data_IF_900240847394
#
_entry.id   IF_900240847394
#
_cell.length_a   1.000
_cell.length_b   1.000
_cell.length_c   1.000
_cell.angle_alpha   90.00
_cell.angle_beta   90.00
_cell.angle_gamma   90.00
#
_symmetry.space_group_name_H-M   'P 1'
#
loop_
_entity.id
_entity.type
_entity.pdbx_description
1 polymer ?
#
# COMPACT_ATOMS: atom_id res chain seq x y z
N UNK A 1 -7.49 18.12 8.90
CA UNK A 1 -6.64 17.61 9.88
C UNK A 1 -5.24 17.90 10.20
N UNK A 2 -4.66 18.64 9.01
CA UNK A 2 -2.46 18.44 9.05
C UNK A 2 -2.66 19.43 9.79
N UNK A 3 -3.63 21.02 9.75
CA UNK A 3 -3.74 22.20 10.22
C UNK A 3 -4.67 22.55 10.97
N UNK A 4 -5.55 22.13 11.00
CA UNK A 4 -6.53 22.21 11.77
C UNK A 4 -6.51 21.59 13.52
N UNK A 5 -5.63 20.67 13.25
CA UNK A 5 -5.55 19.65 14.64
C UNK A 5 -3.96 20.11 15.20
N UNK A 6 -3.92 20.46 15.03
CA UNK A 6 -1.98 20.71 15.40
C UNK A 6 -2.35 21.78 16.73
N UNK A 7 -3.08 22.16 17.30
CA UNK A 7 -3.66 22.75 18.73
C UNK A 7 -3.76 21.95 19.73
N UNK A 8 -4.56 20.48 18.95
CA UNK A 8 -4.70 19.69 19.61
C UNK A 8 -4.10 18.73 20.09
N UNK A 9 -3.62 18.43 19.07
CA UNK A 9 -1.95 17.39 19.14
C UNK A 9 -0.67 17.45 19.59
N UNK A 10 -0.67 19.08 19.66
CA UNK A 10 0.64 19.34 20.17
C UNK A 10 0.71 20.63 20.98
N UNK A 11 -0.79 21.43 21.26
CA UNK A 11 -0.52 22.41 22.54
C UNK A 11 -0.24 23.39 21.78
N UNK A 12 0.21 23.79 20.52
CA UNK A 12 0.34 24.51 19.70
C UNK A 12 -0.20 24.69 18.37
N UNK A 13 -0.57 26.23 17.57
CA UNK A 13 -1.33 26.26 16.38
C UNK A 13 -0.17 27.30 15.53
N UNK A 14 0.90 27.52 15.82
CA UNK A 14 1.81 28.01 15.29
C UNK A 14 2.89 26.89 14.35
N UNK A 15 3.00 25.85 14.74
CA UNK A 15 3.89 24.71 13.89
C UNK A 15 3.62 24.92 12.67
N UNK A 16 4.56 25.10 11.49
CA UNK A 16 4.75 24.16 10.32
C UNK A 16 4.31 22.47 10.25
N UNK A 17 3.58 22.03 10.38
CA UNK A 17 2.84 20.59 10.19
C UNK A 17 3.00 19.67 8.93
N UNK A 18 4.11 19.03 9.61
CA UNK A 18 5.11 17.95 8.93
C UNK A 18 4.62 16.45 9.28
N UNK A 19 3.60 16.38 10.48
CA UNK A 19 3.09 14.99 11.01
C UNK A 19 2.47 13.70 10.30
N UNK A 20 1.97 14.63 8.93
CA UNK A 20 1.10 13.82 8.33
C UNK A 20 1.44 13.88 6.88
N UNK A 21 1.24 13.06 6.07
CA UNK A 21 1.84 12.79 4.74
C UNK A 21 0.90 13.13 3.74
N UNK A 22 0.52 14.00 3.74
CA UNK A 22 -0.65 15.05 3.08
C UNK A 22 0.51 16.48 2.51
N UNK A 23 0.39 16.22 1.05
CA UNK A 23 0.85 17.42 0.24
C UNK A 23 0.55 18.77 0.16
N UNK A 24 1.39 19.80 0.04
CA UNK A 24 0.51 21.06 0.71
C UNK A 24 0.57 21.80 -1.45
N UNK A 25 0.44 21.06 -2.07
CA UNK A 25 0.09 21.11 -3.33
C UNK A 25 -1.26 20.83 -3.97
N UNK A 26 -2.19 21.71 -4.84
CA UNK A 26 -3.13 21.08 -5.02
C UNK A 26 -3.25 19.81 -5.88
N UNK A 27 -4.23 18.71 -6.07
CA UNK A 27 -4.03 17.31 -7.04
C UNK A 27 -4.18 18.31 -8.24
N UNK A 28 -3.78 17.53 -9.18
CA UNK A 28 -3.55 17.27 -10.84
C UNK A 28 -5.40 18.23 -11.23
N UNK A 29 -5.28 19.52 -12.45
CA UNK A 29 -6.16 20.22 -12.56
C UNK A 29 -7.30 19.18 -12.92
N UNK A 30 -6.77 17.92 -14.18
CA UNK A 30 -7.24 17.14 -14.88
C UNK A 30 -8.39 16.38 -13.42
N UNK A 31 -7.57 15.80 -12.35
CA UNK A 31 -8.46 15.26 -11.65
C UNK A 31 -9.62 16.32 -11.03
N UNK A 32 -9.05 17.62 -10.31
CA UNK A 32 -9.97 18.21 -9.91
C UNK A 32 -11.06 18.35 -10.72
N UNK A 33 -11.43 18.72 -11.81
CA UNK A 33 -12.22 18.78 -12.88
C UNK A 33 -13.05 17.95 -13.13
N UNK A 34 -12.85 16.45 -12.92
CA UNK A 34 -13.55 15.40 -12.93
C UNK A 34 -14.21 15.50 -11.80
N UNK A 35 -13.83 15.59 -10.98
CA UNK A 35 -14.40 15.71 -9.65
C UNK A 35 -15.74 16.70 -9.63
N UNK A 36 -14.90 18.16 -10.12
CA UNK A 36 -16.21 18.80 -10.26
C UNK A 36 -17.26 18.58 -11.34
N UNK A 37 -17.22 17.84 -12.34
CA UNK A 37 -17.97 17.63 -13.51
C UNK A 37 -19.05 16.44 -12.51
N UNK A 38 -18.26 15.46 -11.81
CA UNK A 38 -18.58 14.21 -10.92
C UNK A 38 -19.69 14.91 -9.86
N UNK A 39 -19.09 15.96 -9.65
CA UNK A 39 -20.05 17.08 -8.34
C UNK A 39 -21.79 17.14 -9.15
N UNK A 40 -21.34 17.99 -10.08
CA UNK A 40 -22.34 18.49 -11.16
C UNK A 40 -23.52 18.01 -11.17
N UNK A 41 -23.34 16.65 -11.51
CA UNK A 41 -24.50 15.26 -11.69
C UNK A 41 -25.54 15.25 -11.38
N UNK A 42 -24.83 15.32 -9.50
CA UNK A 42 -26.03 16.07 -8.50
C UNK A 42 -26.64 14.74 -8.02
N UNK A 43 -26.31 13.58 -8.66
CA UNK A 43 -26.81 11.80 -8.31
C UNK A 43 -25.28 11.05 -7.91
N UNK A 44 -25.71 10.81 -5.87
CA UNK A 44 -24.65 9.97 -5.93
C UNK A 44 -25.34 8.83 -5.40
N UNK A 45 -25.56 8.43 -6.64
CA UNK A 45 -25.82 6.67 -6.31
C UNK A 45 -24.87 5.75 -5.83
N UNK A 46 -25.15 4.22 -5.75
CA UNK A 46 -24.23 3.50 -5.36
C UNK A 46 -23.24 3.28 -6.69
N UNK A 47 -21.91 3.34 -6.62
CA UNK A 47 -20.73 3.50 -7.73
C UNK A 47 -20.24 1.99 -7.83
N UNK A 48 -20.27 1.60 -9.00
CA UNK A 48 -19.32 0.55 -9.06
C UNK A 48 -18.03 0.84 -9.83
N UNK A 49 -17.02 -0.24 -9.95
CA UNK A 49 -15.58 -0.02 -10.69
C UNK A 49 -16.05 -0.35 -11.72
N UNK A 50 -15.74 0.36 -12.78
CA UNK A 50 -15.81 0.17 -14.22
C UNK A 50 -14.56 -1.19 -14.63
N UNK A 51 -14.69 -1.65 -16.10
CA UNK A 51 -13.10 -2.15 -16.32
C UNK A 51 -12.33 -1.06 -16.42
N UNK A 52 -12.49 0.12 -16.75
CA UNK A 52 -11.73 1.43 -16.68
C UNK A 52 -10.30 1.78 -15.85
N UNK A 53 -11.22 1.65 -14.98
CA UNK A 53 -10.58 1.59 -13.49
C UNK A 53 -9.59 0.70 -13.28
N UNK A 54 -9.40 -0.32 -13.39
CA UNK A 54 -8.50 -1.42 -13.54
C UNK A 54 -7.32 -1.31 -14.47
N UNK A 55 -7.60 -0.95 -15.38
CA UNK A 55 -6.58 -0.90 -17.09
C UNK A 55 -6.18 0.20 -16.62
N UNK A 56 -6.73 1.31 -16.36
CA UNK A 56 -5.87 2.39 -15.68
C UNK A 56 -4.31 2.22 -14.69
N UNK A 57 -4.61 1.23 -13.46
CA UNK A 57 -3.93 0.89 -12.95
C UNK A 57 -3.01 -0.05 -13.59
N UNK A 58 -3.26 -1.14 -14.36
CA UNK A 58 -3.12 -1.93 -15.03
C UNK A 58 -1.83 -1.16 -15.78
N UNK A 59 -2.40 0.33 -16.85
CA UNK A 59 -1.63 0.62 -17.34
C UNK A 59 -0.21 1.52 -17.01
N UNK A 60 -0.85 1.93 -15.87
CA UNK A 60 -0.07 2.75 -15.03
C UNK A 60 1.42 1.68 -14.52
N UNK A 61 0.94 0.91 -13.87
CA UNK A 61 2.18 -0.38 -13.53
C UNK A 61 3.12 -0.81 -14.73
N UNK A 62 2.57 -0.80 -15.77
CA UNK A 62 3.40 -1.23 -17.03
C UNK A 62 3.96 -0.37 -16.94
N UNK A 63 4.04 1.20 -17.27
CA UNK A 63 4.45 2.94 -17.47
C UNK A 63 5.39 2.87 -16.95
N UNK A 64 5.37 2.68 -15.93
CA UNK A 64 6.35 3.49 -14.42
C UNK A 64 7.49 1.87 -13.75
N UNK A 65 6.64 1.19 -13.65
CA UNK A 65 7.53 0.01 -13.21
C UNK A 65 7.81 -1.42 -13.83
N UNK A 66 7.17 -1.53 -15.37
CA UNK A 66 7.67 -2.36 -16.96
C UNK A 66 6.73 -3.50 -15.96
N UNK A 67 5.96 -3.75 -15.09
CA UNK A 67 5.17 -4.53 -14.34
C UNK A 67 3.57 -4.53 -14.80
N UNK A 68 3.26 -6.18 -15.74
CA UNK A 68 2.34 -6.48 -16.28
C UNK A 68 1.88 -7.02 -15.13
N UNK A 69 0.41 -6.57 -15.16
CA UNK A 69 -0.42 -6.92 -13.77
C UNK A 69 -2.08 -7.62 -14.18
N UNK A 70 -2.36 -8.73 -14.37
CA UNK A 70 -3.56 -9.13 -14.20
C UNK A 70 -4.64 -8.23 -13.36
N UNK A 71 -5.57 -7.84 -14.07
CA UNK A 71 -7.07 -7.01 -13.24
C UNK A 71 -7.37 -7.77 -12.78
N UNK A 72 -8.39 -9.12 -12.99
CA UNK A 72 -8.77 -10.38 -12.51
C UNK A 72 -8.02 -10.47 -11.14
N UNK A 73 -6.89 -10.47 -10.80
CA UNK A 73 -6.45 -10.31 -9.24
C UNK A 73 -6.69 -9.17 -7.85
N UNK A 74 -6.73 -8.13 -8.92
CA UNK A 74 -7.14 -7.08 -8.49
C UNK A 74 -8.37 -6.76 -7.36
N UNK A 75 -8.60 -6.69 -6.28
CA UNK A 75 -9.48 -6.18 -5.46
C UNK A 75 -9.53 -4.43 -4.47
N UNK A 76 -10.09 -4.00 -3.98
CA UNK A 76 -9.94 -2.63 -3.46
C UNK A 76 -10.31 -2.35 -2.19
N UNK A 77 -10.00 -1.49 -1.60
CA UNK A 77 -10.04 -0.73 -0.03
C UNK A 77 -10.04 0.35 -0.33
N UNK A 78 -10.59 0.52 1.02
CA UNK A 78 -10.82 2.20 1.39
C UNK A 78 -9.44 3.34 1.46
N UNK A 79 -8.40 2.53 1.98
CA UNK A 79 -7.09 2.81 2.18
C UNK A 79 -5.90 1.64 2.25
N UNK A 80 -4.96 2.06 2.45
CA UNK A 80 -3.82 0.44 2.76
C UNK A 80 -3.55 0.61 4.03
N UNK A 81 -4.17 1.10 5.28
CA UNK A 81 -4.70 0.49 6.60
C UNK A 81 -5.91 -0.46 6.78
N UNK A 82 -6.88 0.29 5.97
CA UNK A 82 -8.25 -0.78 6.12
C UNK A 82 -8.11 -2.04 5.33
N UNK A 83 -6.93 -1.63 4.14
CA UNK A 83 -6.36 -3.56 3.45
C UNK A 83 -5.74 -4.28 4.44
N UNK A 84 -4.95 -3.77 4.87
CA UNK A 84 -4.04 -4.59 5.76
C UNK A 84 -5.07 -4.83 6.96
N UNK A 85 -6.35 -4.34 7.64
CA UNK A 85 -7.18 -4.75 8.83
C UNK A 85 -7.58 -5.90 7.92
N UNK A 86 -8.31 -5.75 6.71
CA UNK A 86 -8.71 -6.59 5.93
C UNK A 86 -8.32 -8.13 5.58
N UNK A 87 -6.89 -8.17 5.30
CA UNK A 87 -6.36 -8.78 5.19
C UNK A 87 -5.85 -9.56 5.99
N UNK A 88 -5.45 -8.89 7.09
CA UNK A 88 -5.60 -9.55 8.81
C UNK A 88 -6.82 -10.28 8.79
N UNK A 89 -7.86 -9.72 9.34
CA UNK A 89 -8.93 -10.23 9.56
C UNK A 89 -9.47 -11.40 8.45
N UNK A 90 -9.24 -11.68 7.13
CA UNK A 90 -9.13 -12.38 6.38
C UNK A 90 -8.64 -14.08 6.34
N UNK A 91 -6.92 -13.71 6.57
CA UNK A 91 -5.94 -14.65 7.14
C UNK A 91 -5.04 -14.81 7.96
N UNK A 92 -5.26 -14.23 8.83
CA UNK A 92 -4.58 -14.30 10.21
C UNK A 92 -5.94 -15.10 11.22
N UNK A 93 -4.79 -16.41 11.86
CA UNK A 93 -5.57 -16.71 13.27
C UNK A 93 -4.84 -16.08 14.22
N UNK A 94 -5.57 -16.45 15.50
CA UNK A 94 -5.02 -15.79 16.85
C UNK A 94 -3.96 -16.73 17.31
N UNK A 95 -2.84 -15.79 17.65
CA UNK A 95 -1.28 -16.09 17.77
C UNK A 95 -0.77 -16.39 16.32
N UNK A 96 -1.39 -16.22 15.52
CA UNK A 96 -0.27 -15.99 13.82
C UNK A 96 0.48 -15.40 13.70
N UNK A 97 2.16 -15.22 13.44
CA UNK A 97 3.25 -14.39 13.80
C UNK A 97 3.16 -13.61 12.42
N UNK A 98 3.35 -12.32 12.53
CA UNK A 98 3.67 -11.62 11.20
C UNK A 98 5.11 -10.59 11.27
N UNK A 99 5.92 -10.82 10.55
CA UNK A 99 7.32 -10.23 10.72
C UNK A 99 7.04 -8.64 9.98
N UNK A 100 7.68 -7.83 10.95
CA UNK A 100 7.98 -6.11 10.34
C UNK A 100 9.62 -5.58 10.58
N UNK A 101 9.90 -4.96 9.68
CA UNK A 101 11.21 -4.12 10.05
C UNK A 101 11.39 -2.70 10.97
N UNK A 102 11.27 -2.52 11.91
CA UNK A 102 11.50 -1.29 12.46
C UNK A 102 12.57 -0.91 12.25
N UNK A 103 13.07 0.75 12.16
CA UNK A 103 11.93 1.23 12.32
C UNK A 103 11.09 1.40 11.06
N UNK A 104 9.56 1.04 11.06
CA UNK A 104 8.66 0.97 10.41
C UNK A 104 7.28 1.79 10.22
N UNK A 105 6.34 1.98 9.65
CA UNK A 105 5.01 2.44 9.72
C UNK A 105 4.07 1.61 10.77
N UNK A 106 4.25 3.14 12.25
CA UNK A 106 3.46 2.06 13.62
C UNK A 106 2.47 1.29 13.38
N UNK A 107 1.60 1.59 12.56
CA UNK A 107 0.58 1.15 12.32
C UNK A 107 0.20 -0.36 12.01
N UNK A 108 1.55 -0.65 11.45
CA UNK A 108 1.29 -1.92 10.98
C UNK A 108 1.19 -3.04 12.48
N UNK A 109 2.25 -2.54 13.11
CA UNK A 109 2.17 -3.37 14.81
C UNK A 109 0.62 -3.56 15.02
N UNK A 110 -0.38 -1.91 15.00
CA UNK A 110 -1.73 -2.02 15.61
C UNK A 110 -2.31 -3.01 14.85
N UNK A 111 -2.53 -3.00 13.31
CA UNK A 111 -3.50 -3.58 12.82
C UNK A 111 -2.94 -5.53 12.76
N UNK A 112 -2.03 -5.95 13.07
CA UNK A 112 -1.76 -6.97 13.68
C UNK A 112 -2.05 -7.63 14.78
N UNK A 113 -1.64 -6.77 15.81
CA UNK A 113 -2.36 -6.99 17.34
C UNK A 113 -3.63 -7.03 17.27
N UNK A 114 -4.32 -5.66 16.63
CA UNK A 114 -5.87 -5.99 16.85
C UNK A 114 -6.56 -6.43 15.94
N UNK A 115 -6.20 -7.86 15.18
CA UNK A 115 -6.59 -9.23 14.92
C UNK A 115 -6.01 -10.66 15.75
N UNK A 116 -5.28 -10.15 16.46
CA UNK A 116 -5.05 -11.41 17.27
C UNK A 116 -3.40 -11.95 17.13
N UNK A 117 -3.06 -11.62 15.30
CA UNK A 117 -1.55 -11.60 15.59
C UNK A 117 -0.53 -11.27 16.48
N UNK A 118 0.77 -12.16 16.18
CA UNK A 118 1.79 -11.34 17.06
C UNK A 118 2.73 -11.26 16.19
N UNK A 119 3.24 -9.74 16.63
CA UNK A 119 4.58 -8.91 15.80
C UNK A 119 5.72 -9.59 16.63
N UNK A 120 6.49 -9.75 15.06
CA UNK A 120 7.64 -10.66 15.23
C UNK A 120 8.79 -9.23 14.39
N UNK A 121 9.58 -8.92 15.33
CA UNK A 121 10.27 -7.91 15.16
C UNK A 121 11.69 -8.45 14.21
N UNK A 122 12.11 -7.69 12.46
CA UNK A 122 13.45 -8.13 12.19
C UNK A 122 14.05 -6.48 12.29
N UNK A 123 14.57 -5.98 12.86
CA UNK A 123 14.93 -4.73 13.71
C UNK A 123 15.96 -4.17 12.38
N UNK A 124 15.58 -3.08 11.40
CA UNK A 124 16.57 -2.46 10.74
C UNK A 124 18.22 -2.04 11.29
N UNK A 125 19.39 -2.31 10.80
CA UNK A 125 20.29 -1.81 11.48
C UNK A 125 20.54 -0.19 10.55
N UNK A 126 21.11 0.53 11.57
CA UNK A 126 21.19 1.80 11.72
C UNK A 126 22.89 1.67 11.03
N UNK A 127 23.20 2.68 10.15
CA UNK A 127 24.83 2.97 10.07
C UNK A 127 24.83 4.14 9.37
N UNK A 128 25.75 5.17 10.31
CA UNK A 128 25.87 6.25 9.38
C UNK A 128 24.74 7.11 8.44
N UNK A 129 23.58 7.07 9.84
CA UNK A 129 21.95 7.74 8.87
C UNK A 129 21.41 7.01 7.28
N UNK A 130 22.19 5.78 7.65
CA UNK A 130 21.63 4.60 6.94
C UNK A 130 20.73 3.35 7.32
N UNK A 131 19.76 2.94 6.76
CA UNK A 131 19.16 1.80 7.31
C UNK A 131 19.35 0.74 6.21
N UNK A 132 20.04 -0.55 7.51
CA UNK A 132 19.97 -1.86 6.32
C UNK A 132 19.46 -3.08 6.82
N UNK A 133 18.88 -3.78 6.18
CA UNK A 133 18.32 -5.09 6.39
C UNK A 133 19.26 -5.96 7.22
N UNK A 134 19.06 -6.57 8.59
CA UNK A 134 19.41 -7.78 9.17
C UNK A 134 19.26 -8.78 8.43
N UNK A 135 19.67 -9.14 7.23
CA UNK A 135 19.38 -10.67 6.82
C UNK A 135 19.70 -12.08 7.69
N UNK A 136 20.84 -11.99 8.82
CA UNK A 136 20.71 -12.87 9.27
C UNK A 136 19.61 -13.26 10.74
N UNK A 137 19.57 -12.18 11.08
CA UNK A 137 18.22 -12.17 11.98
C UNK A 137 16.97 -12.61 11.53
N UNK A 138 16.90 -11.96 9.86
CA UNK A 138 15.48 -12.17 9.27
C UNK A 138 15.12 -13.86 9.50
N UNK A 139 16.76 -14.15 8.55
CA UNK A 139 16.00 -16.12 8.77
C UNK A 139 15.79 -16.51 9.61
N UNK A 140 16.47 -16.06 10.78
CA UNK A 140 16.47 -16.99 12.15
C UNK A 140 15.02 -16.32 12.81
N UNK A 141 14.44 -15.38 12.52
CA UNK A 141 12.80 -15.00 12.45
C UNK A 141 11.80 -15.71 11.40
N UNK A 142 12.14 -15.89 10.38
CA UNK A 142 11.28 -16.43 9.34
C UNK A 142 11.50 -18.16 9.80
N UNK A 143 12.22 -19.05 10.25
CA UNK A 143 12.18 -20.14 11.17
C UNK A 143 11.17 -20.46 12.20
N UNK A 144 10.86 -19.33 12.86
CA UNK A 144 10.17 -19.50 14.30
C UNK A 144 8.98 -19.63 13.59
N UNK A 145 7.93 -19.81 12.62
CA UNK A 145 6.80 -19.88 11.90
C UNK A 145 5.69 -18.86 11.41
N UNK A 146 6.51 -17.57 11.23
CA UNK A 146 5.77 -16.32 10.91
C UNK A 146 4.85 -16.78 9.66
N UNK A 147 3.69 -16.21 9.49
CA UNK A 147 2.22 -16.77 8.61
C UNK A 147 2.57 -15.11 7.40
N UNK A 148 3.02 -14.46 7.84
CA UNK A 148 3.11 -13.23 6.89
C UNK A 148 4.22 -12.25 7.23
N UNK A 149 4.86 -11.84 6.06
CA UNK A 149 5.89 -10.98 6.60
C UNK A 149 5.50 -9.36 5.76
N UNK A 150 5.02 -8.14 6.19
CA UNK A 150 5.24 -6.97 5.74
C UNK A 150 6.44 -6.04 5.16
N UNK A 151 6.03 -6.14 4.50
CA UNK A 151 7.15 -5.22 3.04
C UNK A 151 7.19 -3.93 3.00
N UNK A 152 7.90 -2.80 3.46
CA UNK A 152 7.50 -1.43 3.10
C UNK A 152 8.14 -1.08 1.71
N UNK A 153 7.95 -0.99 1.14
CA UNK A 153 9.08 -0.36 -0.18
C UNK A 153 8.10 0.73 -0.98
N UNK A 154 8.47 2.09 -1.32
CA UNK A 154 9.99 2.84 -0.50
C UNK A 154 9.46 2.46 1.22
N UNK A 155 10.43 2.41 1.96
CA UNK A 155 10.53 2.23 3.54
C UNK A 155 9.85 3.02 3.97
N UNK A 156 8.71 3.73 4.55
CA UNK A 156 8.26 4.82 5.76
C UNK A 156 8.81 4.25 7.08
N UNK A 157 9.43 4.75 8.30
CA UNK A 157 9.61 6.71 7.50
C UNK A 157 10.97 6.59 7.46
N UNK A 158 11.94 5.37 7.21
CA UNK A 158 13.53 5.81 7.04
C UNK A 158 14.14 5.90 5.83
N UNK A 159 12.78 6.18 4.58
CA UNK A 159 13.43 6.85 3.26
C UNK A 159 13.70 6.06 2.54
N UNK A 160 13.97 4.58 2.55
CA UNK A 160 14.80 3.66 1.76
C UNK A 160 14.29 2.92 0.52
N UNK A 161 14.64 2.91 -0.51
CA UNK A 161 13.94 2.38 -1.43
C UNK A 161 14.91 0.77 -1.32
N UNK A 162 14.23 -0.30 -1.04
CA UNK A 162 14.98 -1.45 -1.29
C UNK A 162 16.00 -1.62 -2.65
N UNK A 163 16.95 -2.33 -2.56
CA UNK A 163 17.34 -2.68 -4.14
C UNK A 163 16.72 -4.48 -4.76
N UNK A 164 16.62 -4.42 -5.59
CA UNK A 164 16.31 -5.45 -6.50
C UNK A 164 16.83 -6.81 -5.84
N UNK A 165 18.02 -6.84 -5.38
CA UNK A 165 18.78 -7.58 -4.82
C UNK A 165 18.31 -7.78 -3.36
N UNK A 166 18.11 -6.50 -2.38
CA UNK A 166 17.35 -7.01 -1.10
C UNK A 166 16.44 -7.25 -0.96
N UNK A 167 14.92 -7.00 -2.31
CA UNK A 167 14.00 -8.05 -2.25
C UNK A 167 13.67 -9.24 -2.85
N UNK A 168 14.90 -9.74 -3.49
CA UNK A 168 14.99 -11.29 -3.41
C UNK A 168 15.77 -12.18 -2.39
N UNK A 169 16.66 -11.56 -2.03
CA UNK A 169 16.57 -11.96 -0.23
C UNK A 169 15.40 -11.77 0.54
N UNK A 170 14.71 -10.95 0.91
CA UNK A 170 13.69 -11.11 1.54
C UNK A 170 12.72 -12.05 1.14
N UNK A 171 12.74 -12.07 -0.30
CA UNK A 171 11.68 -12.92 -1.12
C UNK A 171 12.02 -14.43 -0.37
N UNK A 172 13.62 -14.74 -0.68
CA UNK A 172 13.63 -15.96 -0.86
C UNK A 172 13.47 -17.00 0.58
N UNK A 173 14.07 -16.24 1.39
CA UNK A 173 13.88 -16.44 2.61
C UNK A 173 12.18 -16.52 3.19
N UNK A 174 11.37 -15.63 2.22
CA UNK A 174 9.67 -15.83 2.98
C UNK A 174 9.68 -17.33 2.40
N UNK A 175 10.12 -17.43 0.93
CA UNK A 175 9.39 -18.83 0.63
C UNK A 175 10.05 -19.93 0.88
N UNK A 176 10.98 -20.02 1.47
CA UNK A 176 11.71 -21.05 2.01
C UNK A 176 11.36 -21.44 3.41
N UNK A 177 10.30 -20.68 3.90
CA UNK A 177 9.65 -20.50 5.43
C UNK A 177 8.19 -20.75 4.88
N UNK A 178 7.24 -20.88 4.03
CA UNK A 178 6.09 -20.77 3.73
C UNK A 178 5.48 -19.20 3.80
N UNK A 179 6.22 -18.24 4.02
CA UNK A 179 5.73 -17.17 4.35
C UNK A 179 5.32 -16.38 3.49
N UNK A 180 3.94 -15.82 3.34
CA UNK A 180 3.60 -15.16 2.22
C UNK A 180 3.73 -13.25 2.66
N UNK A 181 4.21 -12.62 1.76
CA UNK A 181 4.64 -11.65 1.56
C UNK A 181 3.37 -10.71 1.15
N UNK A 182 3.35 -9.53 2.13
CA UNK A 182 2.71 -8.33 2.21
C UNK A 182 3.19 -7.38 1.82
N UNK A 183 3.54 -6.83 0.43
CA UNK A 183 4.22 -5.71 -0.38
C UNK A 183 3.31 -4.21 0.02
N UNK A 184 3.89 -3.31 1.17
CA UNK A 184 3.44 -2.27 0.88
C UNK A 184 3.79 -0.82 0.11
N UNK A 185 3.36 -0.95 -0.87
CA UNK A 185 3.91 -0.23 -2.47
C UNK A 185 3.15 1.77 -2.30
N UNK A 186 2.83 1.79 -0.94
CA UNK A 186 2.10 3.00 -1.06
C UNK A 186 3.03 4.08 -1.57
N UNK A 187 4.14 4.30 -1.57
CA UNK A 187 4.99 5.04 -2.16
C UNK A 187 5.46 4.84 -3.37
N UNK A 188 5.32 3.82 -4.35
CA UNK A 188 6.05 3.25 -5.53
C UNK A 188 6.58 4.07 -6.40
N UNK A 189 5.82 5.64 -6.63
CA UNK A 189 5.61 6.57 -7.60
C UNK A 189 6.79 7.49 -6.97
N UNK A 190 6.79 7.78 -5.70
CA UNK A 190 7.44 8.89 -5.40
C UNK A 190 8.84 8.99 -4.86
N UNK A 191 9.91 9.05 -6.54
CA UNK A 191 11.14 8.26 -6.45
C UNK A 191 11.92 9.80 -6.53
N UNK A 192 12.88 9.84 -5.28
CA UNK A 192 13.46 10.99 -5.53
C UNK A 192 15.49 10.41 -6.23
N UNK A 193 16.02 11.68 -6.61
CA UNK A 193 17.50 11.28 -6.78
C UNK A 193 18.02 10.15 -7.82
N UNK A 194 17.21 10.04 -9.07
CA UNK A 194 17.30 8.54 -9.43
C UNK A 194 16.74 7.30 -9.21
N UNK A 195 16.77 7.19 -8.10
CA UNK A 195 16.13 6.19 -7.34
C UNK A 195 15.12 5.20 -8.39
N UNK A 196 14.90 3.98 -8.55
CA UNK A 196 13.67 3.43 -9.23
C UNK A 196 13.02 2.15 -8.20
N UNK A 197 11.86 2.60 -8.07
CA UNK A 197 11.03 1.32 -7.36
C UNK A 197 10.70 -0.23 -8.67
N UNK A 198 10.85 -1.49 -7.53
CA UNK A 198 10.93 -2.28 -8.01
C UNK A 198 9.62 -3.07 -7.32
N UNK A 199 8.49 -3.38 -8.10
CA UNK A 199 7.70 -3.68 -7.83
C UNK A 199 7.84 -5.38 -6.82
N UNK A 200 7.27 -5.83 -5.65
CA UNK A 200 7.98 -6.97 -5.60
C UNK A 200 7.50 -8.28 -6.20
N UNK A 201 6.24 -8.19 -6.51
CA UNK A 201 6.02 -9.25 -7.66
C UNK A 201 6.38 -9.48 -9.00
N UNK A 202 7.00 -8.48 -9.40
CA UNK A 202 7.59 -8.29 -10.51
C UNK A 202 8.78 -8.61 -10.94
N UNK A 203 9.41 -8.99 -9.99
CA UNK A 203 11.06 -9.63 -10.07
C UNK A 203 10.57 -11.16 -10.43
N UNK A 204 9.66 -11.98 -10.03
CA UNK A 204 9.88 -13.64 -10.69
C UNK A 204 8.41 -14.12 -10.33
N UNK A 205 8.46 -14.92 -11.45
CA UNK A 205 7.01 -15.65 -10.91
C UNK A 205 7.09 -16.18 -9.67
N UNK A 206 7.96 -16.76 -9.50
CA UNK A 206 7.72 -17.60 -7.99
C UNK A 206 7.68 -16.34 -7.01
N UNK A 207 8.20 -15.27 -6.78
CA UNK A 207 7.98 -13.92 -5.90
C UNK A 207 6.57 -13.77 -6.23
N UNK A 208 6.13 -13.87 -7.35
CA UNK A 208 4.60 -13.24 -7.32
C UNK A 208 3.57 -14.06 -6.44
N UNK A 209 4.09 -15.10 -6.91
CA UNK A 209 3.00 -16.53 -6.37
C UNK A 209 2.91 -16.14 -5.13
N UNK A 210 3.97 -15.52 -4.30
CA UNK A 210 4.02 -15.52 -2.70
C UNK A 210 3.52 -13.99 -2.47
N UNK A 211 3.44 -13.22 -3.14
CA UNK A 211 3.40 -11.76 -2.89
C UNK A 211 1.40 -11.35 -3.18
N UNK A 212 1.22 -10.46 -2.04
CA UNK A 212 0.31 -9.67 -2.08
C UNK A 212 0.48 -8.10 -2.43
N UNK A 213 0.36 -7.45 -3.15
CA UNK A 213 0.56 -5.97 -3.66
C UNK A 213 -0.52 -5.12 -3.26
N UNK A 214 0.04 -4.06 -2.16
CA UNK A 214 -0.51 -3.28 -1.60
C UNK A 214 -0.07 -2.18 -2.45
N UNK A 215 -1.23 -0.95 -3.08
CA UNK A 215 -0.81 0.19 -3.60
C UNK A 215 -2.03 1.33 -3.92
N UNK A 216 -1.72 2.26 -4.07
CA UNK A 216 -2.94 3.53 -4.27
C UNK A 216 -2.30 4.74 -4.82
N UNK A 217 -3.43 5.67 -5.70
CA UNK A 217 -2.60 7.03 -6.12
C UNK A 217 -2.99 7.80 -4.86
N UNK A 218 -3.23 7.73 -3.80
CA UNK A 218 -3.87 8.57 -2.73
C UNK A 218 -2.24 9.67 -2.80
N UNK A 219 -1.13 8.72 -1.88
CA UNK A 219 0.26 9.22 -1.63
C UNK A 219 0.62 10.37 -3.37
N UNK A 220 0.67 9.61 -4.20
CA UNK A 220 1.49 10.02 -5.77
C UNK A 220 0.39 11.16 -5.74
N UNK A 221 -0.43 11.50 -5.84
CA UNK A 221 -1.49 12.49 -6.36
C UNK A 221 -2.21 13.42 -5.19
N UNK A 222 -1.91 12.81 -3.64
CA UNK A 222 -2.75 13.94 -2.94
C UNK A 222 -4.20 13.71 -2.98
N UNK A 223 -4.51 12.59 -2.87
CA UNK A 223 -5.65 11.94 -3.00
C UNK A 223 -6.41 11.59 -1.20
N UNK A 224 -5.61 11.05 -0.30
CA UNK A 224 -5.93 10.80 0.59
C UNK A 224 -7.39 10.58 1.20
N UNK A 225 -7.73 12.05 1.19
CA UNK A 225 -9.37 11.98 1.95
C UNK A 225 -10.43 11.27 0.78
N UNK A 226 -9.87 11.02 -0.12
CA UNK A 226 -10.92 10.18 -1.35
C UNK A 226 -10.93 8.70 -0.86
N UNK A 227 -10.15 8.48 -0.24
CA UNK A 227 -10.26 6.62 0.00
C UNK A 227 -10.16 5.42 -0.91
N UNK A 228 -8.93 5.55 -1.35
CA UNK A 228 -9.08 4.70 -2.62
C UNK A 228 -7.81 4.13 -2.25
N UNK A 229 -7.92 2.27 -2.31
CA UNK A 229 -6.31 1.43 -2.62
C UNK A 229 -6.68 0.64 -3.93
N UNK A 230 -5.51 -0.54 -3.93
CA UNK A 230 -5.80 -1.42 -4.65
C UNK A 230 -4.85 -2.87 -4.05
N UNK A 231 -5.77 -3.73 -3.80
CA UNK A 231 -4.87 -4.71 -3.13
C UNK A 231 -4.72 -5.76 -5.04
N UNK A 232 -3.45 -6.45 -5.10
CA UNK A 232 -3.40 -7.11 -6.28
C UNK A 232 -2.72 -8.84 -5.57
N UNK A 233 -3.54 -9.75 -5.99
CA UNK A 233 -2.92 -10.83 -5.14
C UNK A 233 -2.50 -11.99 -6.07
N UNK A 234 -2.12 -12.85 -5.60
CA UNK A 234 -1.42 -14.04 -6.11
C UNK A 234 -2.09 -14.73 -7.15
N UNK A 235 -3.12 -15.20 -6.43
CA UNK A 235 -3.97 -16.04 -7.08
C UNK A 235 -5.41 -15.33 -7.06
N UNK A 236 -6.80 -16.05 -7.54
CA UNK A 236 -7.71 -15.67 -7.50
C UNK A 236 -8.98 -16.82 -6.30
N UNK A 237 -8.09 -17.73 -5.46
CA UNK A 237 -8.10 -18.12 -4.39
C UNK A 237 -8.30 -16.91 -3.02
N UNK A 238 -6.84 -16.53 -3.09
CA UNK A 238 -7.01 -15.41 -1.97
C UNK A 238 -7.85 -13.80 -2.04
N UNK A 239 -7.96 -14.05 -3.65
CA UNK A 239 -8.75 -12.78 -3.96
C UNK A 239 -10.28 -12.77 -3.29
N UNK A 240 -10.40 -14.09 -3.63
CA UNK A 240 -12.38 -14.66 -3.33
C UNK A 240 -12.12 -14.65 -2.15
N UNK A 241 -10.93 -14.49 -1.43
CA UNK A 241 -11.40 -14.69 0.15
C UNK A 241 -11.92 -12.93 0.92
N UNK A 242 -10.70 -12.73 0.41
CA UNK A 242 -10.56 -11.09 0.60
C UNK A 242 -12.32 -10.63 0.39
N UNK A 243 -12.68 -10.68 -0.89
CA UNK A 243 -13.77 -10.05 -1.82
C UNK A 243 -14.89 -10.47 -0.77
N UNK A 244 -14.84 -12.00 -0.12
CA UNK A 244 -16.08 -12.34 0.84
C UNK A 244 -16.08 -11.70 2.05
N UNK A 245 -14.99 -11.31 2.40
CA UNK A 245 -14.79 -10.58 3.41
C UNK A 245 -15.46 -8.98 3.22
N UNK A 246 -14.74 -8.65 2.50
CA UNK A 246 -15.68 -7.34 2.03
C UNK A 246 -16.76 -7.17 1.93
N UNK A 247 -17.34 -8.05 1.15
CA UNK A 247 -18.99 -8.48 1.26
C UNK A 247 -19.59 -8.35 2.49
N UNK A 248 -19.01 -9.66 3.27
CA UNK A 248 -19.76 -9.76 4.90
C UNK A 248 -19.64 -8.09 5.86
N UNK A 249 -18.69 -7.38 5.45
CA UNK A 249 -18.40 -6.24 6.55
C UNK A 249 -19.33 -5.32 5.68
N UNK A 250 -19.73 -5.38 4.70
CA UNK A 250 -20.57 -4.17 3.81
C UNK A 250 -19.22 -2.95 3.52
N UNK A 251 -18.25 -3.68 3.08
CA UNK A 251 -16.66 -2.47 2.58
C UNK A 251 -16.68 -2.73 1.69
N UNK A 252 -17.18 -3.31 0.59
CA UNK A 252 -17.24 -3.83 -1.14
C UNK A 252 -17.39 -2.76 -1.65
N UNK A 253 -17.99 -1.59 -1.57
CA UNK A 253 -18.23 -0.38 -2.18
C UNK A 253 -17.16 0.73 -2.38
N UNK A 254 -16.71 1.65 -2.94
CA UNK A 254 -16.32 3.05 -3.07
C UNK A 254 -16.94 3.98 -3.19
N UNK A 255 -16.97 5.20 -2.26
CA UNK A 255 -17.58 6.27 -2.48
C UNK A 255 -17.35 6.98 -3.92
N UNK A 256 -18.20 7.80 -5.05
CA UNK A 256 -18.75 8.12 -6.58
C UNK A 256 -17.59 8.91 -6.49
N UNK A 257 -16.51 9.67 -5.47
CA UNK A 257 -15.47 10.39 -6.68
C UNK A 257 -14.00 9.58 -6.46
N UNK A 258 -14.09 8.78 -5.25
CA UNK A 258 -12.77 8.01 -5.38
C UNK A 258 -12.36 7.23 -6.44
N UNK A 259 -13.56 6.75 -7.21
CA UNK A 259 -13.44 5.60 -8.49
C UNK A 259 -12.97 6.86 -9.62
N UNK A 260 -13.83 7.77 -9.96
CA UNK A 260 -13.64 9.12 -10.79
C UNK A 260 -11.75 9.71 -10.54
N UNK A 261 -11.34 9.82 -9.42
CA UNK A 261 -10.17 10.47 -9.06
C UNK A 261 -9.12 9.38 -9.11
N UNK A 262 -9.65 8.11 -8.76
CA UNK A 262 -8.26 7.23 -9.01
C UNK A 262 -8.04 6.72 -10.67
N UNK A 263 -8.92 6.59 -11.36
CA UNK A 263 -9.10 6.64 -12.57
C UNK A 263 -8.22 7.91 -13.56
N UNK A 264 -8.64 9.24 -13.13
CA UNK A 264 -7.88 10.09 -14.10
C UNK A 264 -6.70 10.67 -13.31
N UNK A 265 -6.15 10.16 -11.93
CA UNK A 265 -5.20 10.04 -11.50
C UNK A 265 -3.96 9.19 -12.41
N UNK A 266 -4.41 8.27 -12.81
CA UNK A 266 -3.88 6.81 -13.78
C UNK A 266 -3.80 7.20 -15.18
N UNK A 267 -4.56 7.71 -15.89
CA UNK A 267 -4.70 8.26 -17.20
C UNK A 267 -4.09 9.67 -17.60
N UNK A 268 -4.71 10.55 -16.51
CA UNK A 268 -4.25 12.01 -16.87
C UNK A 268 -3.67 12.30 -15.88
N UNK A 269 -3.07 12.09 -14.85
CA UNK A 269 -2.40 12.71 -13.67
C UNK A 269 -0.27 13.03 -13.83
N UNK A 270 -0.07 12.41 -15.03
CA UNK A 270 0.98 12.16 -15.03
C UNK A 270 2.19 13.49 -15.13
N UNK A 271 1.30 14.48 -16.14
CA UNK A 271 2.29 15.52 -16.16
C UNK A 271 2.40 16.58 -14.92
N UNK A 272 1.40 16.25 -14.07
CA UNK A 272 1.65 17.16 -13.07
C UNK A 272 2.68 16.35 -11.85
N UNK A 273 2.42 15.02 -11.95
CA UNK A 273 3.89 14.10 -11.13
C UNK A 273 5.03 14.33 -11.63
N UNK A 274 5.29 14.58 -12.82
CA UNK A 274 6.68 14.71 -13.28
C UNK A 274 7.51 15.61 -12.90
#
# INVERSE_FOLDING_TARGET
VKYDETKEKFGRDDLIPLWIADMDFKAADPIINALQERAMQGIYGYTSRPIEYFEAIKKWQLEKNNWEVDTSLMSHALGVLPMLANLMHTFLEKGDKVIIQPPVFHEFKNVIEAWGGEVVTNQLIENNGRYYIDFDDLRNKAKQGAKFMIVCNPHNPVGRVWSKEELEAIANICIENNITIISDEIYSDIMLWGNKHTPMASISEEIRKHTITCTSSTKTFNLAGLQVATVIFPNLNMKNQYDAILKKIETYRNNAFSIVANTIAFTEGKEWFL
#
